data_IF_581492401057
#
_entry.id   IF_581492401057
#
_cell.length_a   1.000
_cell.length_b   1.000
_cell.length_c   1.000
_cell.angle_alpha   90.00
_cell.angle_beta   90.00
_cell.angle_gamma   90.00
#
_symmetry.space_group_name_H-M   'P 1'
#
loop_
_entity.id
_entity.type
_entity.pdbx_description
1 polymer ?
#
# COMPACT_ATOMS: atom_id res chain seq x y z
N UNK A 1 7.07 10.92 -22.19
CA UNK A 1 7.92 10.83 -23.02
C UNK A 1 9.18 9.95 -21.96
N UNK A 2 9.41 8.89 -21.99
CA UNK A 2 10.72 7.77 -21.44
C UNK A 2 11.49 7.99 -22.07
N UNK A 3 12.71 7.75 -20.84
CA UNK A 3 14.28 7.90 -21.74
C UNK A 3 15.05 9.17 -21.94
N UNK A 4 14.56 9.98 -21.25
CA UNK A 4 15.13 11.16 -21.44
C UNK A 4 16.36 11.14 -20.95
N UNK A 5 16.75 10.58 -20.10
CA UNK A 5 18.83 10.23 -19.77
C UNK A 5 19.11 9.09 -20.43
N UNK A 6 20.31 9.05 -21.04
CA UNK A 6 21.29 7.70 -21.80
C UNK A 6 21.34 6.91 -20.60
N UNK A 7 22.07 7.22 -19.25
CA UNK A 7 21.71 6.73 -18.22
C UNK A 7 20.99 5.65 -17.70
N UNK A 8 19.99 6.04 -17.93
CA UNK A 8 18.38 4.93 -17.82
C UNK A 8 17.93 4.54 -19.41
N UNK A 9 18.63 4.35 -20.46
CA UNK A 9 18.45 3.19 -21.64
C UNK A 9 18.37 1.96 -21.38
N UNK A 10 19.31 1.34 -20.46
CA UNK A 10 20.08 -0.18 -19.97
C UNK A 10 18.52 -0.58 -19.18
N UNK A 11 17.78 0.42 -18.54
CA UNK A 11 16.75 -0.16 -17.59
C UNK A 11 15.46 -0.35 -18.29
N UNK A 12 14.70 -1.88 -17.78
CA UNK A 12 13.32 -2.00 -18.31
C UNK A 12 11.91 -0.97 -17.37
N UNK A 13 11.23 -0.60 -18.36
CA UNK A 13 10.58 0.25 -17.30
C UNK A 13 9.37 -0.97 -17.03
N UNK A 14 9.72 -0.18 -15.49
CA UNK A 14 8.17 -1.00 -14.66
C UNK A 14 7.11 -0.34 -14.82
N UNK A 15 6.09 -0.93 -15.22
CA UNK A 15 4.38 -0.57 -15.34
C UNK A 15 4.09 -1.49 -14.69
N UNK A 16 2.85 -0.45 -13.85
CA UNK A 16 2.33 -1.41 -12.65
C UNK A 16 0.78 -1.18 -13.32
N UNK A 17 -0.06 -2.50 -13.01
CA UNK A 17 -0.71 -2.45 -14.21
C UNK A 17 -1.77 -3.29 -12.75
N UNK A 18 -2.36 -2.74 -11.61
CA UNK A 18 -3.37 -3.11 -10.51
C UNK A 18 -4.43 -3.36 -11.01
N UNK A 19 -5.13 -4.19 -10.96
CA UNK A 19 -6.70 -4.51 -11.03
C UNK A 19 -7.27 -4.53 -10.09
N UNK A 20 -7.01 -3.84 -8.93
CA UNK A 20 -7.76 -3.19 -7.67
C UNK A 20 -7.60 -1.88 -7.94
N UNK A 21 -8.97 -1.04 -7.06
CA UNK A 21 -8.73 0.32 -7.24
C UNK A 21 -8.38 0.37 -5.41
N UNK A 22 -7.61 1.88 -5.76
CA UNK A 22 -6.91 2.65 -4.23
C UNK A 22 -7.72 2.61 -3.20
N UNK A 23 -7.26 1.68 -2.14
CA UNK A 23 -7.71 2.00 -0.92
C UNK A 23 -7.34 3.33 -0.21
N UNK A 24 -6.79 4.25 -0.61
CA UNK A 24 -6.49 5.10 0.23
C UNK A 24 -7.64 6.06 -0.24
N UNK A 25 -8.08 6.77 1.22
CA UNK A 25 -9.32 7.66 0.88
C UNK A 25 -8.80 8.99 1.96
N UNK A 26 -7.63 9.22 2.28
CA UNK A 26 -7.44 10.65 2.47
C UNK A 26 -7.55 11.72 1.98
N UNK A 27 -7.20 11.56 0.41
CA UNK A 27 -7.64 12.81 -0.76
C UNK A 27 -8.21 11.98 -1.30
N UNK A 28 -9.26 12.97 -2.00
CA UNK A 28 -9.82 12.57 -3.11
C UNK A 28 -9.06 12.63 -4.86
N UNK A 29 -8.46 11.38 -4.68
CA UNK A 29 -8.08 11.04 -6.65
C UNK A 29 -9.30 11.02 -7.28
N UNK A 30 -9.96 11.82 -8.31
CA UNK A 30 -11.17 11.54 -9.01
C UNK A 30 -10.71 10.56 -10.26
N UNK A 31 -9.83 9.88 -10.23
CA UNK A 31 -9.33 8.68 -10.79
C UNK A 31 -8.77 7.62 -10.24
N UNK A 32 -9.15 6.07 -10.31
CA UNK A 32 -9.40 4.94 -9.71
C UNK A 32 -7.45 4.69 -9.96
N UNK A 33 -6.75 5.24 -11.05
CA UNK A 33 -5.89 4.57 -11.02
C UNK A 33 -4.62 5.29 -10.81
N UNK A 34 -4.76 6.18 -9.42
CA UNK A 34 -4.43 7.30 -8.26
C UNK A 34 -3.57 6.20 -6.96
N UNK A 35 -3.13 5.01 -7.06
CA UNK A 35 -2.29 4.97 -5.97
C UNK A 35 -1.77 5.77 -4.86
N UNK A 36 -1.96 6.14 -3.91
CA UNK A 36 -0.58 6.58 -2.99
C UNK A 36 0.85 6.20 -3.10
N UNK A 37 1.61 6.64 -2.42
CA UNK A 37 3.33 6.18 -2.30
C UNK A 37 3.35 4.58 -1.95
N UNK A 38 2.40 4.36 -0.76
CA UNK A 38 2.29 3.42 -0.14
C UNK A 38 1.45 1.82 -1.05
N UNK A 39 0.58 2.25 -1.52
CA UNK A 39 0.42 1.47 -2.46
C UNK A 39 1.18 0.72 -3.51
N UNK A 40 1.64 1.89 -4.49
CA UNK A 40 2.75 1.69 -5.19
C UNK A 40 3.70 0.90 -4.79
N UNK A 41 4.11 1.06 -3.43
CA UNK A 41 5.18 -0.08 -2.96
C UNK A 41 5.16 -1.21 -2.25
N UNK A 42 3.63 -1.54 -1.94
CA UNK A 42 3.54 -2.62 -1.80
C UNK A 42 3.20 -3.65 -3.17
N UNK A 43 2.51 -3.41 -4.10
CA UNK A 43 3.20 -3.63 -5.55
C UNK A 43 4.13 -3.73 -6.01
N UNK A 44 4.69 -2.91 -5.67
CA UNK A 44 6.61 -3.64 -6.27
C UNK A 44 7.02 -4.61 -5.31
N UNK A 45 6.81 -4.43 -4.24
CA UNK A 45 7.02 -5.70 -3.46
C UNK A 45 6.44 -7.05 -4.04
N UNK A 46 5.42 -6.86 -4.30
CA UNK A 46 4.97 -8.25 -4.99
C UNK A 46 5.58 -8.90 -6.19
N UNK A 47 5.63 -7.75 -6.96
CA UNK A 47 6.33 -8.12 -8.14
C UNK A 47 8.24 -8.82 -8.09
N UNK A 48 8.31 -8.46 -7.08
CA UNK A 48 9.81 -9.05 -6.52
C UNK A 48 9.90 -10.20 -6.84
N UNK A 49 8.36 -11.31 -6.78
CA UNK A 49 8.50 -12.98 -6.86
C UNK A 49 8.95 -13.24 -5.73
N UNK A 50 9.70 -12.41 -4.80
CA UNK A 50 10.47 -13.23 -3.19
C UNK A 50 8.85 -13.50 -1.90
N UNK A 51 9.07 -14.64 -1.10
CA UNK A 51 7.78 -15.16 -0.46
C UNK A 51 7.90 -13.47 0.47
N UNK A 52 9.26 -13.20 1.09
CA UNK A 52 9.27 -12.32 2.09
C UNK A 52 8.76 -11.03 1.42
N UNK A 53 9.04 -10.41 0.49
CA UNK A 53 8.16 -9.36 -0.49
C UNK A 53 6.93 -8.97 -0.54
N UNK A 54 6.46 -10.03 -1.04
CA UNK A 54 5.34 -10.49 -0.66
C UNK A 54 4.67 -10.13 0.62
N UNK A 55 4.99 -11.23 1.39
CA UNK A 55 4.06 -10.61 2.64
C UNK A 55 4.81 -9.24 3.05
N UNK A 56 5.93 -8.53 3.19
CA UNK A 56 6.02 -7.41 3.33
C UNK A 56 5.07 -6.31 2.60
N UNK A 57 4.71 -6.60 1.40
CA UNK A 57 3.43 -6.21 0.79
C UNK A 57 2.25 -6.03 1.24
N UNK A 58 1.74 -7.66 1.62
CA UNK A 58 0.21 -7.34 2.13
C UNK A 58 1.07 -7.02 3.72
N UNK A 59 1.75 -6.96 4.41
CA UNK A 59 1.57 -5.80 5.60
C UNK A 59 1.95 -4.45 5.76
N UNK A 60 2.48 -4.02 4.77
CA UNK A 60 2.16 -2.56 4.51
C UNK A 60 0.67 -2.44 3.71
N UNK A 61 0.22 -3.37 2.73
CA UNK A 61 -1.18 -2.85 2.31
C UNK A 61 -2.41 -2.90 4.35
N UNK A 62 -2.26 -3.82 5.02
CA UNK A 62 -3.13 -3.76 6.22
C UNK A 62 -2.55 -2.75 6.62
N UNK A 63 -1.19 -1.99 7.06
CA UNK A 63 -0.84 -1.05 7.56
C UNK A 63 -1.46 0.48 7.19
N UNK A 64 -1.35 0.27 5.79
CA UNK A 64 -2.31 1.57 5.09
C UNK A 64 -3.70 1.49 5.56
N UNK A 65 -4.19 0.40 5.37
CA UNK A 65 -5.37 0.71 6.61
C UNK A 65 -6.09 1.17 7.58
N UNK A 66 -4.88 0.28 8.60
CA UNK A 66 -5.01 1.15 9.85
C UNK A 66 -4.17 2.60 10.06
N UNK A 67 -3.83 2.73 9.05
CA UNK A 67 -3.77 4.12 9.17
C UNK A 67 -5.08 5.33 8.92
N UNK A 68 -5.23 5.10 8.08
CA UNK A 68 -6.53 5.76 7.36
C UNK A 68 -7.35 5.45 8.06
N UNK A 69 -7.56 4.48 9.21
CA UNK A 69 -8.89 4.35 10.10
C UNK A 69 -8.21 5.04 11.22
N UNK A 70 -7.27 4.90 11.25
CA UNK A 70 -7.07 5.71 12.97
C UNK A 70 -6.52 7.31 12.21
N UNK A 71 -5.68 7.96 11.25
CA UNK A 71 -5.96 9.48 10.76
C UNK A 71 -7.49 10.04 10.83
N UNK A 72 -8.75 9.54 10.07
CA UNK A 72 -10.06 9.93 10.27
C UNK A 72 -10.87 9.62 11.36
N UNK A 73 -10.46 8.86 12.58
CA UNK A 73 -10.70 8.81 13.77
C UNK A 73 -10.33 9.76 14.08
N UNK A 74 -9.21 10.38 14.48
CA UNK A 74 -8.12 11.82 14.91
C UNK A 74 -9.20 12.91 14.59
N UNK A 75 -9.31 13.11 12.74
CA UNK A 75 -9.87 14.02 12.68
C UNK A 75 -11.12 14.40 12.90
N UNK A 76 -12.24 13.17 13.40
CA UNK A 76 -13.08 12.82 14.05
C UNK A 76 -13.03 13.56 15.53
N UNK A 77 -12.11 13.22 16.15
CA UNK A 77 -12.09 13.17 17.95
C UNK A 77 -12.61 12.11 18.70
N UNK A 78 -11.96 10.87 17.87
CA UNK A 78 -12.72 9.41 17.88
C UNK A 78 -11.42 8.69 18.80
N UNK A 79 -11.65 8.37 19.98
CA UNK A 79 -10.46 7.61 19.96
C UNK A 79 -10.17 6.30 19.09
N UNK A 80 -8.63 6.09 19.04
CA UNK A 80 -8.26 4.83 18.35
C UNK A 80 -9.13 3.33 19.23
N UNK A 81 -9.58 2.79 18.26
CA UNK A 81 -9.91 1.67 18.75
C UNK A 81 -8.97 0.22 18.38
N UNK A 82 -8.09 -0.29 19.51
CA UNK A 82 -7.44 -1.19 19.36
C UNK A 82 -8.15 -2.91 18.98
N UNK A 83 -9.11 -3.20 19.28
CA UNK A 83 -9.87 -4.22 18.73
C UNK A 83 -10.70 -3.91 17.26
N UNK A 84 -10.51 -2.72 16.84
CA UNK A 84 -10.48 -2.66 15.31
C UNK A 84 -10.28 -3.56 14.28
N UNK A 85 -11.25 -3.94 13.12
CA UNK A 85 -11.20 -4.72 11.97
C UNK A 85 -9.98 -4.79 10.94
N UNK A 86 -8.94 -3.48 11.15
CA UNK A 86 -7.85 -3.07 10.30
C UNK A 86 -7.14 -3.76 11.11
N UNK A 87 -7.42 -3.33 12.88
CA UNK A 87 -5.83 -3.77 13.42
C UNK A 87 -5.47 -5.36 13.81
N UNK A 88 -7.17 -5.93 14.19
CA UNK A 88 -6.77 -7.00 13.80
C UNK A 88 -6.54 -7.79 12.40
N UNK A 89 -6.49 -7.20 11.45
CA UNK A 89 -6.12 -7.40 10.07
C UNK A 89 -4.41 -7.43 10.28
N UNK A 90 -4.12 -6.88 10.51
CA UNK A 90 -2.77 -5.99 11.02
C UNK A 90 -1.93 -7.09 11.41
N UNK A 91 -2.62 -7.36 12.65
CA UNK A 91 -2.23 -8.37 13.80
C UNK A 91 -1.56 -9.76 13.16
N UNK A 92 -2.84 -10.36 12.27
CA UNK A 92 -2.77 -11.71 11.63
C UNK A 92 -1.78 -11.60 10.58
N UNK A 93 -1.73 -10.27 10.02
CA UNK A 93 -0.65 -10.30 8.69
C UNK A 93 0.32 -10.79 9.45
N UNK A 94 1.33 -9.76 10.59
CA UNK A 94 2.61 -9.64 11.37
C UNK A 94 2.24 -10.96 12.26
N UNK A 95 1.42 -11.73 12.42
CA UNK A 95 1.61 -13.05 13.00
C UNK A 95 2.18 -14.38 12.40
N UNK A 96 1.88 -14.06 10.89
CA UNK A 96 2.21 -15.18 9.61
C UNK A 96 4.06 -14.51 9.59
N UNK A 97 4.50 -14.17 10.22
CA UNK A 97 6.08 -14.31 10.59
C UNK A 97 6.75 -14.88 11.86
N UNK A 98 5.98 -15.78 12.81
CA UNK A 98 6.38 -16.78 13.43
C UNK A 98 6.15 -18.21 12.68
#
# INVERSE_FOLDING_TARGET
MFRKSPYLDRFPVLSLHPEQISRYRLRRSKREDHFCTSEVAALCLELGGHAQDARAGRVLEAYLAVFTERYLQAKHQQPADPASAAHLQLQACMAEDR
#
